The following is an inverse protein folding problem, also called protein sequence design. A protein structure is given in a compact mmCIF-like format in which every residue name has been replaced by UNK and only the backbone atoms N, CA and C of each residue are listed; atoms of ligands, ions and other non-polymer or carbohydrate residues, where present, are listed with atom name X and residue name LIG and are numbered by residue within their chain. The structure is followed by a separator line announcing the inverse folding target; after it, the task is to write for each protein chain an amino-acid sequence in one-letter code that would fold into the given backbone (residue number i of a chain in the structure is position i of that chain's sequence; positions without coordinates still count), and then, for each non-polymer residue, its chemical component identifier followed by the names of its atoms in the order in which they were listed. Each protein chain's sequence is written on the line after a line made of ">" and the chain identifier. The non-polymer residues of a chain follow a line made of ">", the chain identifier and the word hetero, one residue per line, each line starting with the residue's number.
data_IF_321486347536
#
_entry.id   IF_321486347536
#
_cell.length_a   1.000
_cell.length_b   1.000
_cell.length_c   1.000
_cell.angle_alpha   90.00
_cell.angle_beta   90.00
_cell.angle_gamma   90.00
#
_symmetry.space_group_name_H-M   'P 1'
#
loop_
_entity.id
_entity.type
_entity.pdbx_description
1 polymer ?
#
# COMPACT_ATOMS: atom_id res chain seq x y z
N UNK A 1 -24.90 9.87 -12.68
CA UNK A 1 -24.20 10.90 -11.70
C UNK A 1 -22.92 10.63 -12.95
N UNK A 2 -22.24 11.91 -12.99
CA UNK A 2 -21.01 12.27 -13.98
C UNK A 2 -20.04 11.72 -13.34
N UNK A 3 -18.77 11.23 -14.30
CA UNK A 3 -17.66 10.56 -13.63
C UNK A 3 -16.71 12.13 -13.20
N UNK A 4 -16.86 13.44 -13.28
CA UNK A 4 -16.19 14.69 -12.97
C UNK A 4 -16.43 14.79 -11.36
N UNK A 5 -18.14 14.46 -11.28
CA UNK A 5 -18.97 14.56 -10.42
C UNK A 5 -18.54 13.76 -9.33
N UNK A 6 -18.16 12.44 -9.33
CA UNK A 6 -17.74 11.41 -8.61
C UNK A 6 -16.37 11.84 -8.23
N UNK A 7 -15.12 12.22 -9.16
CA UNK A 7 -13.93 12.57 -9.40
C UNK A 7 -13.91 13.75 -7.71
N UNK A 8 -14.84 15.12 -8.04
CA UNK A 8 -14.57 15.67 -7.38
C UNK A 8 -14.93 15.48 -5.64
N UNK A 9 -15.94 14.49 -5.71
CA UNK A 9 -16.54 13.79 -4.19
C UNK A 9 -14.98 13.02 -3.60
N UNK A 10 -14.16 12.34 -4.75
CA UNK A 10 -13.12 11.55 -4.22
C UNK A 10 -11.86 11.74 -3.53
N UNK A 11 -11.67 13.17 -4.49
CA UNK A 11 -10.61 14.33 -4.58
C UNK A 11 -10.58 14.92 -3.58
N UNK A 12 -9.96 13.95 -2.56
CA UNK A 12 -10.01 14.16 -0.57
C UNK A 12 -8.78 13.97 -0.30
N UNK A 13 -7.74 14.43 0.54
CA UNK A 13 -6.85 14.10 1.26
C UNK A 13 -7.24 12.76 2.08
N UNK A 14 -8.08 13.08 2.73
CA UNK A 14 -8.81 11.36 3.48
C UNK A 14 -9.07 10.31 3.10
N UNK A 15 -9.39 10.62 1.20
CA UNK A 15 -9.89 9.22 0.78
C UNK A 15 -8.79 9.10 0.08
N UNK A 16 -7.63 9.56 -0.03
CA UNK A 16 -6.10 9.60 -0.45
C UNK A 16 -5.28 9.42 0.64
N UNK A 17 -5.52 8.73 2.16
CA UNK A 17 -4.77 8.85 2.84
C UNK A 17 -5.78 7.07 3.46
N UNK A 18 -7.12 7.04 3.36
CA UNK A 18 -7.47 5.87 3.25
C UNK A 18 -7.04 4.82 2.38
N UNK A 19 -6.77 4.65 0.89
CA UNK A 19 -6.64 4.49 0.05
C UNK A 19 -5.36 3.58 0.29
N UNK A 20 -3.86 4.68 0.70
CA UNK A 20 -2.67 4.79 1.14
C UNK A 20 -2.37 3.80 2.08
N UNK A 21 -3.51 3.72 3.01
CA UNK A 21 -3.22 2.57 4.40
C UNK A 21 -3.52 1.35 4.19
N UNK A 22 -5.21 1.61 3.01
CA UNK A 22 -5.83 0.36 3.02
C UNK A 22 -5.17 -0.69 2.12
N UNK A 23 -4.38 -0.41 1.13
CA UNK A 23 -3.61 -0.79 -0.54
C UNK A 23 -2.52 -1.47 0.51
N UNK A 24 -1.81 -0.97 1.10
CA UNK A 24 0.01 -2.25 1.20
C UNK A 24 -0.62 -3.09 2.21
N UNK A 25 -1.80 -2.92 3.01
CA UNK A 25 -2.26 -4.23 3.85
C UNK A 25 -3.09 -4.96 3.09
N UNK A 26 -3.39 -4.83 2.22
CA UNK A 26 -4.23 -5.97 1.39
C UNK A 26 -3.17 -6.13 0.07
N UNK A 27 -1.62 -5.69 -0.32
CA UNK A 27 -0.60 -5.82 -0.76
C UNK A 27 0.04 -7.41 0.26
N UNK A 28 0.18 -7.01 1.67
CA UNK A 28 0.98 -7.91 2.43
C UNK A 28 0.16 -9.12 2.41
N UNK A 29 -0.93 -9.10 2.45
CA UNK A 29 -2.67 -10.36 2.60
C UNK A 29 -1.87 -11.21 0.84
N UNK A 30 -2.28 -10.25 0.30
CA UNK A 30 -1.90 -11.12 -1.12
C UNK A 30 -0.74 -11.66 -1.25
N UNK A 31 0.96 -11.18 -1.01
CA UNK A 31 2.06 -11.46 -0.84
C UNK A 31 1.88 -13.27 0.02
N UNK A 32 1.47 -13.26 1.30
CA UNK A 32 1.20 -14.39 1.80
C UNK A 32 0.71 -15.62 1.04
N UNK A 33 -0.46 -14.96 0.13
CA UNK A 33 -0.62 -15.98 -0.62
C UNK A 33 -0.54 -16.87 -1.51
N UNK A 34 0.52 -15.56 -2.49
CA UNK A 34 1.14 -16.47 -3.59
C UNK A 34 2.32 -16.78 -3.28
N UNK A 35 3.23 -16.49 -1.75
CA UNK A 35 4.44 -16.87 -1.59
C UNK A 35 4.35 -18.19 -0.46
N UNK A 36 3.64 -17.86 0.45
CA UNK A 36 3.38 -18.93 1.80
C UNK A 36 2.04 -19.89 1.20
N UNK A 37 2.81 -20.60 0.12
CA UNK A 37 1.46 -21.42 -0.80
C UNK A 37 1.20 -22.83 -0.10
N UNK A 38 2.27 -23.26 0.80
CA UNK A 38 2.12 -24.50 1.50
C UNK A 38 1.51 -24.08 3.01
N UNK A 39 1.23 -22.62 3.54
CA UNK A 39 0.37 -22.33 4.60
C UNK A 39 1.33 -22.43 5.81
N UNK A 40 2.61 -23.05 5.65
CA UNK A 40 3.48 -22.49 6.45
C UNK A 40 3.99 -21.54 7.70
N UNK A 41 4.10 -20.40 7.21
CA UNK A 41 3.77 -19.46 8.36
C UNK A 41 2.32 -19.26 8.97
N UNK A 42 2.60 -19.05 9.78
CA UNK A 42 1.23 -18.40 10.63
C UNK A 42 1.26 -16.70 10.28
N UNK A 43 0.35 -16.13 10.79
CA UNK A 43 0.64 -14.12 10.50
C UNK A 43 1.01 -13.66 11.38
N UNK A 44 1.65 -14.23 12.32
CA UNK A 44 2.20 -13.62 13.17
C UNK A 44 4.04 -14.44 13.01
N UNK A 45 4.17 -15.71 11.98
CA UNK A 45 5.26 -16.04 11.52
C UNK A 45 5.51 -15.36 10.32
N UNK A 46 4.68 -15.07 9.25
CA UNK A 46 4.91 -14.07 8.30
C UNK A 46 5.17 -12.80 8.35
N UNK A 47 4.56 -11.92 9.61
CA UNK A 47 5.00 -10.64 9.88
C UNK A 47 6.51 -10.55 10.57
N UNK A 48 7.49 -11.51 11.40
CA UNK A 48 8.28 -11.71 11.34
C UNK A 48 9.35 -11.84 10.36
N UNK A 49 8.89 -12.56 9.19
CA UNK A 49 9.54 -12.58 7.85
C UNK A 49 9.64 -11.19 7.45
N UNK A 50 8.97 -10.07 7.32
CA UNK A 50 8.48 -8.58 6.88
C UNK A 50 9.16 -7.85 8.22
N UNK A 51 9.25 -8.22 9.36
CA UNK A 51 10.01 -7.33 10.35
C UNK A 51 11.50 -7.38 10.38
N UNK A 52 11.33 -8.94 9.88
CA UNK A 52 12.80 -9.29 10.52
C UNK A 52 14.25 -9.58 9.12
N UNK A 53 15.81 -9.07 9.33
CA UNK A 53 16.62 -9.33 8.17
C UNK A 53 16.82 -10.77 7.72
N UNK A 54 15.30 -11.12 7.02
CA UNK A 54 15.41 -11.97 6.07
C UNK A 54 15.60 -12.02 5.00
N UNK A 55 15.68 -12.83 3.81
CA UNK A 55 15.36 -12.71 2.27
C UNK A 55 14.30 -12.38 1.55
N UNK A 56 13.55 -12.84 2.41
CA UNK A 56 12.03 -12.23 1.89
C UNK A 56 11.58 -10.60 2.02
N UNK A 57 12.34 -10.18 3.01
CA UNK A 57 11.81 -8.64 3.45
C UNK A 57 11.25 -8.03 2.14
N UNK A 58 12.09 -8.08 1.27
CA UNK A 58 11.82 -6.68 0.32
C UNK A 58 11.10 -7.58 -0.64
N UNK A 59 11.12 -8.60 -0.61
CA UNK A 59 9.62 -9.16 -1.66
C UNK A 59 8.26 -9.06 -0.95
N UNK A 60 8.33 -9.13 0.23
CA UNK A 60 6.94 -8.70 0.87
C UNK A 60 6.72 -6.84 0.89
N UNK A 61 8.08 -6.58 1.51
CA UNK A 61 7.58 -4.85 0.76
C UNK A 61 7.58 -4.52 -0.13
N UNK A 62 7.94 -4.64 -1.26
CA UNK A 62 7.30 -4.33 -2.48
C UNK A 62 5.96 -4.76 -2.71
N UNK A 63 5.91 -5.97 -2.85
CA UNK A 63 4.43 -6.65 -3.04
C UNK A 63 3.36 -5.54 -2.01
N UNK A 64 3.69 -5.24 -0.77
CA UNK A 64 2.68 -4.55 0.06
C UNK A 64 2.80 -2.94 -0.90
N UNK A 65 3.75 -2.55 -1.49
CA UNK A 65 4.49 -1.19 -1.99
C UNK A 65 3.60 -0.83 -3.50
N UNK A 66 3.42 -1.81 -4.29
CA UNK A 66 2.83 -1.74 -5.91
C UNK A 66 1.35 -1.88 -5.70
N UNK A 67 0.45 -1.74 -4.97
CA UNK A 67 -0.87 -1.90 -4.81
C UNK A 67 -0.82 0.32 -4.91
N UNK A 68 0.17 0.78 -3.84
CA UNK A 68 0.20 1.91 -3.70
C UNK A 68 0.86 2.91 -4.95
N UNK A 69 1.43 2.74 -5.39
CA UNK A 69 2.51 2.93 -6.63
C UNK A 69 1.25 2.97 -8.03
N UNK A 70 0.47 2.06 -8.27
CA UNK A 70 -0.84 1.50 -8.86
C UNK A 70 -1.59 2.91 -8.77
N UNK A 71 -2.04 3.01 -7.66
CA UNK A 71 -3.16 3.79 -7.50
C UNK A 71 -2.56 5.38 -7.37
N UNK A 72 -1.29 5.64 -7.06
CA UNK A 72 -0.68 7.05 -7.31
C UNK A 72 -0.67 7.52 -8.73
N UNK A 73 -0.35 5.71 -9.31
CA UNK A 73 -0.76 6.10 -11.26
C UNK A 73 -1.57 7.04 -11.72
N UNK A 74 -2.98 5.94 -11.29
CA UNK A 74 -4.16 5.98 -11.52
C UNK A 74 -4.53 7.42 -11.30
N UNK A 75 -4.45 7.71 -9.74
CA UNK A 75 -5.03 8.85 -9.03
C UNK A 75 -4.09 10.46 -10.06
N UNK A 76 -3.14 10.30 -10.44
CA UNK A 76 -1.90 11.33 -10.21
C UNK A 76 -2.21 11.74 -12.30
N UNK A 77 -1.88 10.32 -13.14
CA UNK A 77 -1.81 10.72 -14.13
C UNK A 77 -2.68 10.45 -14.66
N UNK A 78 -3.65 9.59 -14.65
CA UNK A 78 -5.68 9.54 -15.25
C UNK A 78 -6.48 9.85 -14.65
N UNK A 79 -6.28 10.22 -13.30
CA UNK A 79 -7.85 10.98 -12.93
C UNK A 79 -7.36 12.38 -12.49
N UNK A 80 -6.12 12.66 -11.96
CA UNK A 80 -5.52 14.31 -11.90
C UNK A 80 -6.24 14.51 -10.30
N UNK A 81 -6.53 13.46 -9.45
CA UNK A 81 -6.99 14.11 -8.24
C UNK A 81 -5.70 14.43 -7.12
N UNK A 82 -5.22 15.47 -7.11
CA UNK A 82 -4.03 16.35 -6.92
C UNK A 82 -4.46 15.92 -4.75
N UNK A 83 -5.20 16.31 -4.42
CA UNK A 83 -5.85 16.15 -3.04
C UNK A 83 -5.45 14.67 -2.36
N UNK A 84 -6.15 13.92 -3.40
CA UNK A 84 -5.71 12.33 -2.64
C UNK A 84 -4.83 11.81 -2.96
N UNK A 85 -3.94 12.07 -4.11
CA UNK A 85 -2.36 12.02 -4.34
C UNK A 85 -1.63 12.43 -3.07
N UNK A 86 -1.66 13.75 -2.66
CA UNK A 86 -1.10 14.10 -1.68
C UNK A 86 -1.44 12.74 -0.25
N UNK A 87 -2.66 12.71 0.00
CA UNK A 87 -2.95 11.75 1.05
C UNK A 87 -1.96 10.30 0.94
N UNK A 88 -2.59 9.65 -0.10
CA UNK A 88 -1.77 8.70 -0.61
C UNK A 88 -0.49 8.46 -0.32
N UNK A 89 0.57 9.60 -0.91
CA UNK A 89 2.38 10.02 -0.97
C UNK A 89 2.48 9.92 0.63
N UNK A 90 1.84 10.67 1.68
CA UNK A 90 1.66 10.98 2.73
C UNK A 90 1.74 9.35 3.66
N UNK A 91 0.55 8.84 3.17
CA UNK A 91 0.97 7.64 3.77
C UNK A 91 2.05 6.32 3.45
N UNK A 92 2.33 6.70 2.02
CA UNK A 92 3.51 5.54 1.90
C UNK A 92 4.45 6.01 2.06
N UNK A 93 5.34 7.71 2.50
CA UNK A 93 6.19 7.53 3.20
C UNK A 93 6.07 7.31 4.82
N UNK A 94 4.85 7.35 5.27
CA UNK A 94 4.48 7.03 6.65
C UNK A 94 5.30 5.93 6.73
N UNK A 95 4.82 4.41 5.95
CA UNK A 95 5.02 3.01 6.06
C UNK A 95 6.09 2.78 5.71
N UNK A 96 7.21 3.48 5.06
CA UNK A 96 8.38 3.71 4.66
C UNK A 96 8.98 3.99 5.86
N UNK A 97 8.98 5.37 6.64
CA UNK A 97 9.48 5.74 7.57
C UNK A 97 9.28 4.57 8.50
N UNK A 98 8.64 4.02 8.88
CA UNK A 98 8.11 2.97 9.79
C UNK A 98 9.21 2.24 9.57
N UNK A 99 9.24 1.53 8.47
CA UNK A 99 10.28 0.30 8.04
C UNK A 99 11.37 0.59 8.17
N UNK A 100 11.62 2.07 7.60
CA UNK A 100 13.51 2.48 7.79
C UNK A 100 13.95 2.75 9.17
N UNK A 101 13.02 2.74 10.39
CA UNK A 101 12.92 3.02 11.77
C UNK A 101 13.19 1.41 12.51
N UNK A 102 12.14 0.38 11.82
CA UNK A 102 12.03 -1.05 12.65
C UNK A 102 13.53 -1.55 11.94
N UNK A 103 14.18 -1.52 10.48
CA UNK A 103 15.71 -1.94 10.10
C UNK A 103 16.62 -1.30 10.59
#
# INVERSE_FOLDING_TARGET
>A
MGWEETKERLDKIWFGLVIGGVLPVIGFFVSKLFKDKEGSYSLKGYWNLLVGQNDYYLDILIFSLIPNLLAFYLFFFMWKMDQAVKGLIFMTLIYLGIFLIIH
#
